data_IF_682354566247
#
_entry.id   IF_682354566247
#
_cell.length_a   1.000
_cell.length_b   1.000
_cell.length_c   1.000
_cell.angle_alpha   90.00
_cell.angle_beta   90.00
_cell.angle_gamma   90.00
#
_symmetry.space_group_name_H-M   'P 1'
#
loop_
_entity.id
_entity.type
_entity.pdbx_description
1 polymer ?
#
# COMPACT_ATOMS: atom_id res chain seq x y z
N UNK A 1 14.89 -8.22 -12.63
CA UNK A 1 15.94 -7.30 -11.40
C UNK A 1 16.25 -8.22 -11.03
N UNK A 2 17.09 -8.34 -10.24
CA UNK A 2 17.86 -9.16 -8.90
C UNK A 2 16.97 -9.71 -7.93
N UNK A 3 16.88 -10.68 -7.48
CA UNK A 3 15.98 -11.27 -6.49
C UNK A 3 16.70 -10.56 -4.93
N UNK A 4 15.62 -10.04 -4.13
CA UNK A 4 15.78 -9.42 -2.26
C UNK A 4 15.41 -10.57 -1.57
N UNK A 5 15.98 -11.07 -0.83
CA UNK A 5 15.60 -12.04 0.92
C UNK A 5 15.82 -10.89 1.74
N UNK A 6 14.41 -10.91 2.37
CA UNK A 6 14.51 -9.93 3.49
C UNK A 6 13.72 -10.85 4.78
N UNK A 7 14.11 -11.05 6.10
CA UNK A 7 13.29 -11.47 7.41
C UNK A 7 13.25 -10.42 8.23
N UNK A 8 11.93 -10.42 8.79
CA UNK A 8 11.38 -8.87 9.23
C UNK A 8 10.76 -9.86 10.36
N UNK A 9 10.95 -8.90 11.49
CA UNK A 9 10.71 -9.24 13.03
C UNK A 9 9.46 -8.18 13.79
N UNK A 10 9.22 -8.11 14.60
CA UNK A 10 7.28 -7.21 14.76
C UNK A 10 7.14 -7.69 16.09
N UNK A 11 7.52 -6.63 17.22
CA UNK A 11 7.19 -6.16 18.34
C UNK A 11 5.96 -5.17 18.79
N UNK A 12 4.83 -5.50 19.78
CA UNK A 12 4.06 -6.85 19.89
C UNK A 12 4.19 -7.47 18.66
N UNK A 13 3.65 -8.82 18.66
CA UNK A 13 3.58 -9.74 17.56
C UNK A 13 2.48 -8.65 16.40
N UNK A 14 2.53 -9.31 15.30
CA UNK A 14 2.09 -8.91 13.89
C UNK A 14 0.56 -9.08 14.28
N UNK A 15 -0.43 -8.76 14.15
CA UNK A 15 -1.62 -8.98 13.94
C UNK A 15 -2.72 -8.57 12.47
N UNK A 16 -3.24 -9.47 11.94
CA UNK A 16 -3.86 -8.69 10.58
C UNK A 16 -4.78 -7.84 10.71
N UNK A 17 -5.52 -7.41 11.70
CA UNK A 17 -5.97 -6.06 12.15
C UNK A 17 -5.18 -4.95 11.98
N UNK A 18 -3.57 -5.14 12.70
CA UNK A 18 -2.69 -3.57 12.38
C UNK A 18 -2.30 -3.53 11.10
N UNK A 19 -2.32 -4.17 9.99
CA UNK A 19 -2.20 -4.16 8.48
C UNK A 19 -3.33 -3.24 8.10
N UNK A 20 -3.41 -1.97 7.80
CA UNK A 20 -3.41 -1.62 6.88
C UNK A 20 -2.95 -1.18 6.03
N UNK A 21 -3.79 -1.05 4.76
CA UNK A 21 -3.17 -0.98 3.43
C UNK A 21 -3.61 0.74 2.91
N UNK A 22 -2.60 1.93 2.39
CA UNK A 22 -2.85 2.59 2.01
C UNK A 22 -3.85 2.89 0.96
N UNK A 23 -4.44 3.85 0.95
CA UNK A 23 -5.65 4.45 0.18
C UNK A 23 -5.11 5.72 -0.90
N UNK A 24 -5.25 5.38 -2.16
CA UNK A 24 -4.75 6.78 -2.69
C UNK A 24 -5.50 8.17 -2.08
N UNK A 25 -6.78 7.74 -1.96
CA UNK A 25 -7.74 9.40 -1.76
C UNK A 25 -6.94 9.92 -0.64
N UNK A 26 -6.46 9.17 0.47
CA UNK A 26 -6.03 9.12 1.80
C UNK A 26 -4.89 9.95 1.78
N UNK A 27 -4.01 9.03 0.95
CA UNK A 27 -2.81 9.48 0.84
C UNK A 27 -2.28 10.90 -0.60
N UNK A 28 -3.34 10.97 -0.78
CA UNK A 28 -2.65 12.33 -1.57
C UNK A 28 -3.46 13.58 -0.67
N UNK A 29 -4.28 13.43 0.28
CA UNK A 29 -5.03 14.59 0.87
C UNK A 29 -4.15 14.94 1.82
N UNK A 30 -3.52 13.75 2.34
CA UNK A 30 -2.64 13.83 3.83
C UNK A 30 -0.95 14.40 2.79
N UNK A 31 -0.55 13.77 1.76
CA UNK A 31 0.60 14.19 1.58
C UNK A 31 0.96 14.51 -0.14
N UNK A 32 0.43 15.75 -0.24
CA UNK A 32 -0.07 16.28 -1.45
C UNK A 32 1.29 16.39 -2.00
N UNK A 33 2.34 16.85 -1.45
CA UNK A 33 3.40 17.31 -2.17
C UNK A 33 4.52 16.40 -1.72
N UNK A 34 4.56 14.97 -1.90
CA UNK A 34 4.97 13.86 -1.90
C UNK A 34 3.87 12.81 -3.10
N UNK A 35 3.25 12.89 -3.15
CA UNK A 35 2.14 12.52 -4.36
C UNK A 35 2.90 11.57 -5.26
N UNK A 36 3.42 12.15 -5.85
CA UNK A 36 4.05 11.87 -7.32
C UNK A 36 5.42 11.26 -6.92
N UNK A 37 6.00 10.79 -5.62
CA UNK A 37 7.04 10.03 -5.04
C UNK A 37 6.01 8.66 -4.64
N UNK A 38 4.87 8.93 -4.35
CA UNK A 38 4.07 8.22 -3.25
C UNK A 38 3.17 6.93 -4.26
N UNK A 39 2.51 7.71 -5.02
CA UNK A 39 2.00 6.78 -5.89
C UNK A 39 1.85 5.48 -6.70
N UNK A 40 3.48 5.53 -6.81
CA UNK A 40 3.97 3.84 -7.63
C UNK A 40 3.73 2.72 -6.92
N UNK A 41 4.15 3.20 -5.48
CA UNK A 41 3.97 2.70 -4.26
C UNK A 41 2.39 2.17 -3.58
N UNK A 42 1.37 2.95 -4.29
CA UNK A 42 0.24 2.56 -3.34
C UNK A 42 -0.87 2.04 -4.56
N UNK A 43 -1.52 0.65 -3.94
CA UNK A 43 -2.07 0.00 -4.77
C UNK A 43 -3.44 0.77 -5.36
N UNK A 44 -3.46 0.89 -6.33
CA UNK A 44 -4.48 1.43 -7.28
C UNK A 44 -5.86 0.47 -7.16
N UNK A 45 -6.83 1.07 -7.60
CA UNK A 45 -8.10 0.18 -7.83
C UNK A 45 -7.52 -0.49 -8.91
N UNK A 46 -8.05 -1.25 -9.00
CA UNK A 46 -8.18 -2.32 -10.64
C UNK A 46 -10.03 -2.13 -11.11
N UNK A 47 -10.10 -1.06 -11.56
CA UNK A 47 -11.54 -0.89 -12.40
C UNK A 47 -12.23 -1.86 -13.01
N UNK A 48 -10.87 -2.83 -13.57
CA UNK A 48 -11.93 -4.06 -14.85
C UNK A 48 -12.25 -5.55 -13.76
N UNK A 49 -11.96 -5.13 -12.20
CA UNK A 49 -12.16 -6.50 -11.40
C UNK A 49 -13.46 -6.17 -10.39
N UNK A 50 -14.01 -5.35 -10.64
CA UNK A 50 -15.14 -4.48 -9.67
C UNK A 50 -16.44 -4.72 -10.63
N UNK A 51 -16.44 -4.32 -11.82
CA UNK A 51 -17.14 -5.17 -13.10
C UNK A 51 -17.48 -6.48 -13.85
N UNK A 52 -17.24 -7.48 -13.03
CA UNK A 52 -16.98 -8.80 -13.27
C UNK A 52 -17.44 -10.01 -11.91
N UNK A 53 -18.36 -8.88 -11.12
CA UNK A 53 -19.27 -9.50 -10.54
C UNK A 53 -20.34 -8.92 -10.26
#
# INVERSE_FOLDING_TARGET
GEFGLLGEAVAPGFEFRDMEIAQPETFRQQFPNLWDQLAPYVKQKDIKRELAT
#
